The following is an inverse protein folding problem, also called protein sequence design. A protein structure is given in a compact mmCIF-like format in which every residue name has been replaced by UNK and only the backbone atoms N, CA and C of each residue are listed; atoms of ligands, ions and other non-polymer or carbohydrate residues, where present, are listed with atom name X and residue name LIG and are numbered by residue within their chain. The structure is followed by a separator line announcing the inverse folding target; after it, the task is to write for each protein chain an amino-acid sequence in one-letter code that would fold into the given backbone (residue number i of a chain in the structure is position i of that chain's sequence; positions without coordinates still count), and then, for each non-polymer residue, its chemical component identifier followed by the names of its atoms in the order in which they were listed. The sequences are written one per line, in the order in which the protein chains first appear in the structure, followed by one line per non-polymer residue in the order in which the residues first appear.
data_IF_308279272834
#
_entry.id   IF_308279272834
#
_cell.length_a   1.000
_cell.length_b   1.000
_cell.length_c   1.000
_cell.angle_alpha   90.00
_cell.angle_beta   90.00
_cell.angle_gamma   90.00
#
_symmetry.space_group_name_H-M   'P 1'
#
loop_
_entity.id
_entity.type
_entity.pdbx_description
1 polymer ?
#
# COMPACT_ATOMS: atom_id res chain seq x y z
N UNK A 1 -29.56 7.01 29.59
CA UNK A 1 -29.18 6.62 28.35
C UNK A 1 -27.93 7.81 27.90
N UNK A 2 -26.55 7.37 27.64
CA UNK A 2 -25.41 8.49 27.03
C UNK A 2 -25.79 8.23 25.80
N UNK A 3 -26.03 9.69 25.40
CA UNK A 3 -25.74 9.83 24.02
C UNK A 3 -24.82 10.11 23.16
N UNK A 4 -24.60 9.23 22.56
CA UNK A 4 -23.30 9.62 21.04
C UNK A 4 -23.59 10.60 19.99
N UNK A 5 -23.18 11.40 19.99
CA UNK A 5 -23.36 12.77 18.71
C UNK A 5 -22.55 12.26 17.82
N UNK A 6 -22.87 11.93 16.21
CA UNK A 6 -21.80 11.71 15.34
C UNK A 6 -21.75 13.27 14.48
N UNK A 7 -20.66 13.90 14.62
CA UNK A 7 -20.49 15.24 14.19
C UNK A 7 -19.35 15.15 12.85
N UNK A 8 -19.82 15.97 11.66
CA UNK A 8 -18.81 16.13 10.51
C UNK A 8 -17.74 16.94 10.64
N UNK A 9 -16.53 16.24 10.50
CA UNK A 9 -15.24 17.04 10.67
C UNK A 9 -15.58 18.14 9.49
N UNK A 10 -15.04 18.79 9.48
CA UNK A 10 -14.49 19.51 7.98
C UNK A 10 -13.38 19.16 7.86
N UNK A 11 -12.86 18.33 6.98
CA UNK A 11 -11.85 16.98 6.78
C UNK A 11 -11.69 17.43 5.17
N UNK A 12 -10.77 18.25 4.58
CA UNK A 12 -10.42 17.99 3.42
C UNK A 12 -9.31 17.10 2.37
N UNK A 13 -9.32 16.03 2.28
CA UNK A 13 -8.65 15.20 1.16
C UNK A 13 -8.16 15.93 0.16
N UNK A 14 -6.32 15.86 0.62
CA UNK A 14 -5.96 15.98 -0.63
C UNK A 14 -5.70 15.22 -1.66
N UNK A 15 -6.48 15.78 -3.28
CA UNK A 15 -6.56 14.62 -4.19
C UNK A 15 -5.15 14.83 -5.10
N UNK A 16 -4.19 13.68 -5.39
CA UNK A 16 -3.31 13.67 -6.33
C UNK A 16 -4.13 13.14 -8.06
N UNK A 17 -3.68 13.59 -9.01
CA UNK A 17 -3.53 13.88 -10.73
C UNK A 17 -2.56 12.93 -10.84
N UNK A 18 -2.89 11.62 -10.97
CA UNK A 18 -1.63 10.90 -12.01
C UNK A 18 -2.10 10.24 -13.49
N UNK A 19 -0.75 10.70 -14.17
CA UNK A 19 -1.24 10.10 -15.61
C UNK A 19 -0.21 10.68 -16.01
N UNK A 20 0.04 9.34 -17.70
CA UNK A 20 1.06 9.56 -18.64
C UNK A 20 0.47 9.76 -19.61
N UNK A 21 0.95 10.32 -21.13
CA UNK A 21 0.91 10.15 -22.21
C UNK A 21 1.36 9.62 -22.91
N UNK A 22 1.00 8.53 -23.83
CA UNK A 22 1.94 8.00 -25.16
C UNK A 22 1.79 8.31 -26.28
N UNK A 23 2.77 8.66 -27.21
CA UNK A 23 2.54 8.72 -28.75
C UNK A 23 3.48 8.04 -29.47
N UNK A 24 2.90 7.77 -30.69
CA UNK A 24 3.72 7.17 -31.88
C UNK A 24 2.73 7.57 -32.77
N UNK A 25 3.90 7.10 -34.00
CA UNK A 25 3.44 7.24 -35.05
C UNK A 25 2.88 6.27 -36.14
N UNK A 26 1.88 6.51 -37.14
CA UNK A 26 0.65 5.51 -37.30
C UNK A 26 1.86 4.57 -37.88
N UNK A 27 3.13 4.45 -38.62
CA UNK A 27 4.37 3.81 -39.06
C UNK A 27 4.43 2.78 -38.12
N UNK A 28 4.71 3.33 -36.96
CA UNK A 28 5.36 2.30 -35.91
C UNK A 28 3.80 1.78 -34.85
N UNK A 29 3.13 2.01 -35.14
CA UNK A 29 1.83 1.04 -34.80
C UNK A 29 1.42 -0.25 -35.90
N UNK A 30 1.57 0.62 -37.41
CA UNK A 30 1.13 -0.51 -38.22
C UNK A 30 2.09 -1.41 -38.58
N UNK A 31 3.33 -1.16 -38.37
CA UNK A 31 4.16 -2.17 -38.61
C UNK A 31 5.16 -2.89 -37.65
N UNK A 32 4.11 -3.27 -35.96
CA UNK A 32 4.62 -3.41 -35.33
C UNK A 32 4.22 -5.13 -35.51
N UNK A 33 4.68 -5.89 -35.14
CA UNK A 33 4.59 -7.63 -34.65
C UNK A 33 3.88 -7.90 -33.67
N UNK A 34 4.10 -7.14 -32.48
CA UNK A 34 3.13 -6.86 -31.21
C UNK A 34 2.70 -5.89 -30.96
N UNK A 35 1.55 -4.96 -30.00
CA UNK A 35 0.76 -4.30 -30.05
C UNK A 35 1.29 -3.34 -29.25
N UNK A 36 2.68 -3.01 -28.69
CA UNK A 36 3.60 -2.35 -27.88
C UNK A 36 2.71 -1.51 -27.75
N UNK A 37 1.44 -0.73 -28.49
CA UNK A 37 1.28 0.16 -27.42
C UNK A 37 -0.10 0.02 -26.35
N UNK A 38 -1.02 -1.36 -26.68
CA UNK A 38 -1.76 -1.47 -25.59
C UNK A 38 -1.11 -2.13 -24.97
N UNK A 39 0.31 -2.69 -24.68
CA UNK A 39 1.36 -3.10 -23.54
C UNK A 39 1.93 -1.65 -22.76
N UNK A 40 2.29 -0.60 -23.66
CA UNK A 40 2.78 0.06 -22.81
C UNK A 40 1.62 1.18 -22.29
N UNK A 41 0.29 0.97 -22.61
CA UNK A 41 -1.11 1.61 -22.15
C UNK A 41 -1.04 0.94 -20.68
N UNK A 42 -1.32 -0.67 -20.52
CA UNK A 42 -1.45 -1.21 -19.73
C UNK A 42 -0.13 -0.91 -18.27
N UNK A 43 1.14 -0.92 -18.85
CA UNK A 43 2.38 -0.64 -17.92
C UNK A 43 2.37 0.84 -17.33
N UNK A 44 1.30 1.72 -17.96
CA UNK A 44 0.90 3.16 -17.34
C UNK A 44 0.10 3.08 -16.56
N UNK A 45 -1.00 2.04 -16.56
CA UNK A 45 -1.88 2.10 -16.03
C UNK A 45 -1.21 1.14 -14.52
N UNK A 46 -0.30 -0.09 -14.33
CA UNK A 46 0.19 -0.14 -13.42
C UNK A 46 1.32 0.69 -12.87
N UNK A 47 1.97 1.37 -13.28
CA UNK A 47 2.90 2.85 -12.78
C UNK A 47 1.76 3.57 -12.09
N UNK A 48 0.86 4.26 -12.21
CA UNK A 48 -0.42 4.98 -11.90
C UNK A 48 -0.68 4.34 -10.76
N UNK A 49 -1.13 3.04 -10.67
CA UNK A 49 -1.64 2.48 -8.99
C UNK A 49 -0.43 2.19 -8.14
N UNK A 50 0.94 1.92 -8.66
CA UNK A 50 1.82 1.80 -8.05
C UNK A 50 2.34 3.06 -7.17
N UNK A 51 2.23 4.17 -7.86
CA UNK A 51 2.16 5.48 -7.02
C UNK A 51 1.01 5.63 -6.28
N UNK A 52 -0.17 4.93 -6.39
CA UNK A 52 -0.97 5.70 -5.63
C UNK A 52 -0.70 4.69 -4.10
N UNK A 53 -0.30 2.99 -4.21
CA UNK A 53 0.14 2.70 -3.28
C UNK A 53 0.95 3.41 -2.01
N UNK A 54 2.06 3.94 -3.06
CA UNK A 54 3.22 4.95 -2.36
C UNK A 54 2.40 6.06 -1.74
N UNK A 55 1.24 6.52 -2.38
CA UNK A 55 0.53 7.39 -1.72
C UNK A 55 -0.66 6.45 -0.44
N UNK A 56 -0.99 5.96 -0.58
CA UNK A 56 -1.52 5.41 0.60
C UNK A 56 -0.52 4.77 1.94
N UNK A 57 0.36 4.07 1.24
CA UNK A 57 1.51 3.59 2.33
C UNK A 57 2.09 5.18 3.14
N UNK A 58 2.53 6.42 2.45
CA UNK A 58 2.48 7.46 3.37
C UNK A 58 1.73 8.00 4.07
N UNK A 59 0.48 8.15 3.95
CA UNK A 59 -0.34 8.08 5.07
C UNK A 59 -0.77 7.37 5.94
N UNK A 60 -0.40 6.20 5.63
CA UNK A 60 -0.29 4.88 6.59
C UNK A 60 0.82 4.96 8.04
N UNK A 61 1.99 5.79 7.27
CA UNK A 61 3.08 5.88 7.86
C UNK A 61 2.75 7.65 9.12
N UNK A 62 2.74 8.51 8.03
CA UNK A 62 3.11 9.76 8.51
C UNK A 62 1.78 10.11 8.80
N UNK A 63 0.57 9.84 8.85
CA UNK A 63 -0.85 10.49 8.05
C UNK A 63 -1.26 10.61 7.23
N UNK A 64 -2.54 11.81 7.54
CA UNK A 64 -2.61 12.85 5.89
C UNK A 64 -2.66 13.95 5.86
N UNK A 65 -2.10 14.41 7.22
CA UNK A 65 -1.68 16.18 7.34
C UNK A 65 -2.15 16.67 8.05
N UNK A 66 -3.93 16.00 8.57
CA UNK A 66 -4.61 16.70 9.77
C UNK A 66 -3.82 16.42 11.13
N UNK A 67 -4.44 16.58 11.93
CA UNK A 67 -3.85 17.55 13.59
C UNK A 67 -4.17 15.74 14.08
N UNK A 68 -3.56 14.94 14.71
CA UNK A 68 -3.55 13.70 15.22
C UNK A 68 -3.91 12.68 14.43
N UNK A 69 -3.73 12.69 12.95
CA UNK A 69 -4.01 11.54 11.79
C UNK A 69 -2.78 10.66 11.83
N UNK A 70 -1.43 10.98 12.34
CA UNK A 70 -0.42 10.04 12.56
C UNK A 70 -0.27 9.20 13.14
N UNK A 71 -0.17 7.86 12.70
CA UNK A 71 0.00 6.81 13.55
C UNK A 71 0.85 6.27 14.41
N UNK A 72 0.63 5.76 15.65
CA UNK A 72 2.11 5.22 16.80
C UNK A 72 3.02 4.92 16.27
N UNK A 73 3.97 5.34 16.07
CA UNK A 73 4.95 4.66 15.56
C UNK A 73 6.06 3.89 16.88
N UNK A 74 6.28 2.31 16.64
CA UNK A 74 7.50 1.80 17.58
C UNK A 74 8.32 1.71 17.12
N UNK A 75 9.30 1.07 18.07
CA UNK A 75 10.46 0.93 17.01
C UNK A 75 11.21 -0.76 17.71
N UNK A 76 12.30 -0.96 17.23
CA UNK A 76 12.25 -2.68 17.90
C UNK A 76 13.40 -2.10 19.23
N UNK A 77 13.57 -3.51 19.97
CA UNK A 77 14.24 -3.17 20.94
C UNK A 77 16.09 -3.10 20.25
N UNK A 78 16.36 -3.98 19.44
CA UNK A 78 16.98 -4.49 18.47
C UNK A 78 17.79 -4.01 17.04
N UNK A 79 18.53 -4.07 16.50
CA UNK A 79 18.55 -4.34 15.50
C UNK A 79 17.57 -4.94 14.40
N UNK A 80 18.14 -6.85 15.41
CA UNK A 80 17.28 -7.79 14.36
C UNK A 80 16.13 -7.92 14.76
N UNK A 81 15.13 -8.07 13.78
CA UNK A 81 13.86 -8.57 14.41
C UNK A 81 13.69 -9.77 15.09
N UNK A 82 13.26 -9.55 16.14
CA UNK A 82 12.66 -10.45 17.53
C UNK A 82 11.31 -10.92 17.42
N UNK A 83 10.51 -12.18 17.92
CA UNK A 83 9.28 -12.78 18.10
C UNK A 83 8.68 -11.60 18.87
N UNK A 84 9.59 -11.18 20.03
CA UNK A 84 9.00 -10.45 20.92
C UNK A 84 8.79 -8.89 20.47
N UNK A 85 9.25 -8.73 19.44
CA UNK A 85 8.60 -7.23 18.85
C UNK A 85 6.79 -7.35 18.33
N UNK A 86 7.17 -8.41 17.34
CA UNK A 86 6.07 -8.64 16.68
C UNK A 86 4.83 -9.09 17.78
N UNK A 87 5.02 -9.82 18.98
CA UNK A 87 4.05 -9.68 19.99
C UNK A 87 3.91 -8.30 20.91
N UNK A 88 4.75 -7.72 21.07
CA UNK A 88 4.66 -6.27 21.48
C UNK A 88 3.94 -5.25 20.49
N UNK A 89 3.82 -5.23 18.96
CA UNK A 89 3.09 -4.78 18.36
C UNK A 89 1.64 -5.12 18.57
N UNK A 90 1.15 -6.39 18.34
CA UNK A 90 -0.13 -7.13 18.38
C UNK A 90 -0.39 -6.54 19.81
N UNK A 91 0.10 -6.34 20.84
CA UNK A 91 -0.49 -6.40 22.19
C UNK A 91 -0.70 -4.58 21.85
N UNK A 92 -0.54 -3.47 21.40
CA UNK A 92 -0.82 -2.68 21.27
C UNK A 92 -2.35 -2.20 20.58
N UNK A 93 -2.94 -3.06 19.91
CA UNK A 93 -3.96 -3.60 19.08
C UNK A 93 -5.20 -3.51 20.63
N UNK A 94 -5.42 -2.45 20.96
CA UNK A 94 -6.59 -2.85 22.36
C UNK A 94 -8.11 -2.50 21.80
N UNK A 95 -8.69 -1.26 20.70
CA UNK A 95 -9.91 -1.43 20.53
C UNK A 95 -9.70 -1.64 18.94
N UNK A 96 -8.79 -2.56 18.38
CA UNK A 96 -9.16 -2.83 17.06
C UNK A 96 -8.08 -4.48 17.04
N UNK A 97 -8.21 -4.69 15.94
CA UNK A 97 -7.70 -5.93 16.04
C UNK A 97 -6.74 -5.86 14.66
N UNK A 98 -5.89 -6.23 14.48
CA UNK A 98 -4.36 -6.91 14.26
C UNK A 98 -4.99 -8.03 13.04
N UNK A 99 -5.32 -7.49 11.81
CA UNK A 99 -5.86 -8.35 10.65
C UNK A 99 -5.13 -8.32 9.91
N UNK A 100 -4.07 -7.38 9.13
CA UNK A 100 -3.40 -7.02 8.16
C UNK A 100 -1.51 -6.46 8.56
N UNK A 101 -0.59 -7.49 7.92
CA UNK A 101 0.57 -6.69 8.20
C UNK A 101 1.04 -6.19 6.91
N UNK A 102 1.17 -5.12 6.06
CA UNK A 102 1.77 -4.31 5.19
C UNK A 102 3.16 -4.55 5.24
N UNK A 103 4.43 -5.30 4.39
CA UNK A 103 5.87 -5.21 4.57
C UNK A 103 6.34 -5.49 3.52
N UNK A 104 7.40 -4.82 2.74
CA UNK A 104 8.21 -5.65 1.89
C UNK A 104 8.48 -7.12 1.86
N UNK A 105 9.57 -7.31 0.78
CA UNK A 105 9.98 -8.51 0.49
C UNK A 105 11.17 -9.10 1.47
N UNK A 106 11.70 -8.31 1.87
CA UNK A 106 13.04 -8.19 2.84
C UNK A 106 12.55 -8.75 3.96
N UNK A 107 11.25 -7.55 4.78
CA UNK A 107 11.30 -8.02 5.74
C UNK A 107 10.31 -9.23 6.24
N UNK A 108 9.48 -9.28 5.03
CA UNK A 108 8.91 -10.58 5.31
C UNK A 108 9.49 -11.93 5.37
N UNK A 109 10.47 -11.66 4.18
CA UNK A 109 11.72 -13.24 4.83
C UNK A 109 12.16 -13.13 6.00
N UNK A 110 12.87 -12.08 6.59
CA UNK A 110 12.98 -11.66 7.82
C UNK A 110 12.00 -12.49 8.84
N UNK A 111 10.56 -12.06 9.03
CA UNK A 111 9.47 -12.46 9.88
C UNK A 111 9.66 -13.94 9.75
N UNK A 112 9.46 -14.77 8.39
CA UNK A 112 9.31 -16.23 8.19
C UNK A 112 10.92 -16.67 8.55
N UNK A 113 11.33 -16.20 8.83
CA UNK A 113 12.66 -16.74 9.26
C UNK A 113 13.03 -16.82 10.59
N UNK A 114 12.19 -16.08 11.25
CA UNK A 114 12.08 -16.43 12.75
C UNK A 114 11.72 -18.13 13.07
N UNK A 115 12.51 -18.57 14.72
CA UNK A 115 12.63 -19.61 14.72
C UNK A 115 10.91 -20.57 15.15
N UNK A 116 9.89 -19.05 15.63
CA UNK A 116 9.24 -19.04 16.16
C UNK A 116 8.07 -19.89 15.11
N UNK A 117 8.27 -19.01 13.79
CA UNK A 117 7.49 -19.60 12.15
C UNK A 117 8.17 -20.49 11.51
N UNK A 118 9.39 -20.93 11.58
CA UNK A 118 9.82 -21.83 10.80
C UNK A 118 9.60 -23.36 11.67
N UNK A 119 9.32 -23.33 12.39
CA UNK A 119 9.50 -24.66 13.09
C UNK A 119 8.45 -25.46 12.19
N UNK A 120 8.87 -26.46 11.91
CA UNK A 120 7.73 -27.75 11.25
C UNK A 120 6.17 -28.16 12.02
N UNK A 121 6.77 -28.23 13.24
CA UNK A 121 5.91 -28.77 14.49
C UNK A 121 4.51 -27.38 14.94
N UNK A 122 5.29 -26.35 15.21
CA UNK A 122 4.31 -25.02 15.64
C UNK A 122 4.38 -24.07 14.65
N UNK A 123 5.08 -23.65 13.88
CA UNK A 123 5.39 -22.48 12.71
C UNK A 123 4.13 -22.62 11.70
N UNK A 124 4.76 -21.81 10.73
CA UNK A 124 3.52 -21.27 9.54
C UNK A 124 3.84 -22.21 8.23
N UNK A 125 2.98 -22.79 7.81
CA UNK A 125 3.62 -24.51 6.66
C UNK A 125 3.32 -23.46 5.38
N UNK A 126 4.16 -22.33 5.23
CA UNK A 126 4.70 -21.62 4.14
C UNK A 126 5.94 -22.69 3.36
N UNK A 127 6.40 -23.32 3.70
CA UNK A 127 7.78 -24.33 2.82
C UNK A 127 6.73 -25.30 2.47
N UNK A 128 5.44 -25.93 2.49
CA UNK A 128 4.57 -26.63 1.61
C UNK A 128 3.91 -25.83 0.74
N UNK A 129 3.25 -24.66 1.14
CA UNK A 129 2.15 -24.33 0.58
C UNK A 129 2.46 -23.43 -0.18
N UNK A 130 3.96 -22.49 -0.04
CA UNK A 130 4.47 -21.09 -0.66
C UNK A 130 3.20 -20.57 -0.04
N UNK A 131 2.54 -20.37 0.33
CA UNK A 131 1.53 -19.34 0.96
C UNK A 131 1.91 -18.53 2.06
N UNK A 132 2.18 -16.76 2.21
CA UNK A 132 2.48 -16.30 3.32
C UNK A 132 1.27 -16.67 4.38
N UNK A 133 2.59 -17.09 5.00
CA UNK A 133 1.46 -16.83 6.41
C UNK A 133 0.71 -16.44 7.07
N UNK A 134 0.07 -15.83 8.08
CA UNK A 134 -0.69 -15.28 9.16
C UNK A 134 -0.53 -15.26 10.11
N UNK A 135 1.17 -14.84 10.63
CA UNK A 135 1.48 -14.31 12.01
C UNK A 135 0.60 -13.58 12.70
N UNK A 136 0.21 -14.39 13.87
CA UNK A 136 -0.54 -13.71 14.61
C UNK A 136 -1.94 -13.21 14.12
N UNK A 137 -2.99 -14.32 13.07
CA UNK A 137 -3.96 -14.29 12.86
C UNK A 137 -4.02 -13.12 11.84
N UNK A 138 -3.16 -12.41 11.39
CA UNK A 138 -2.97 -11.12 10.58
C UNK A 138 -2.35 -11.76 9.22
N UNK A 139 -2.67 -11.17 8.08
CA UNK A 139 -2.95 -11.74 6.87
C UNK A 139 -1.41 -10.69 6.23
N UNK A 140 -0.50 -11.47 5.94
CA UNK A 140 1.05 -10.78 5.59
C UNK A 140 0.62 -10.37 4.20
N UNK A 141 0.76 -8.84 3.46
CA UNK A 141 0.60 -8.83 2.04
C UNK A 141 2.36 -7.98 1.89
N UNK A 142 2.35 -8.04 0.86
CA UNK A 142 3.45 -7.94 0.54
C UNK A 142 3.52 -6.76 -0.33
N UNK A 143 4.23 -5.67 0.22
CA UNK A 143 4.06 -3.97 -0.90
C UNK A 143 5.58 -3.26 -0.73
N UNK A 144 5.55 -3.64 -2.08
CA UNK A 144 7.47 -2.67 -2.23
C UNK A 144 7.61 -0.98 -2.05
N UNK A 145 6.37 -0.39 -1.59
CA UNK A 145 6.46 1.05 -0.89
C UNK A 145 6.58 1.05 0.50
N UNK A 146 6.42 0.36 1.19
CA UNK A 146 7.42 0.20 2.52
C UNK A 146 8.51 -0.37 2.48
N UNK A 147 9.21 0.79 3.29
CA UNK A 147 10.02 1.11 3.39
C UNK A 147 11.04 -0.29 4.52
N UNK A 148 12.41 -0.51 4.00
CA UNK A 148 13.12 -1.82 4.70
C UNK A 148 13.02 -1.74 5.93
N UNK A 149 12.68 -2.83 6.60
CA UNK A 149 12.64 -2.76 8.20
C UNK A 149 11.47 -1.99 8.79
N UNK A 150 9.90 -1.86 7.81
CA UNK A 150 8.95 -1.29 8.64
C UNK A 150 8.38 -2.18 8.36
N UNK A 151 7.18 -2.31 9.37
CA UNK A 151 5.61 -3.43 9.12
C UNK A 151 4.75 -2.14 9.64
N UNK A 152 3.73 -2.48 8.90
CA UNK A 152 2.70 -1.64 9.23
C UNK A 152 1.78 -2.28 9.24
N UNK A 153 0.96 -2.71 11.07
CA UNK A 153 0.16 -3.08 11.34
C UNK A 153 -1.33 -2.29 11.31
N UNK A 154 -2.45 -3.26 10.91
CA UNK A 154 -3.61 -2.61 10.60
C UNK A 154 -4.63 -3.49 10.97
N UNK A 155 -5.71 -2.32 11.46
CA UNK A 155 -7.34 -2.96 10.71
C UNK A 155 -7.67 -2.73 9.75
N UNK A 156 -7.69 -3.02 8.63
CA UNK A 156 -7.85 -2.54 7.22
C UNK A 156 -9.51 -2.38 7.08
N UNK A 157 -10.36 -2.31 8.21
CA UNK A 157 -11.98 -1.97 7.80
C UNK A 157 -11.68 -0.41 8.37
N UNK A 158 -11.01 -0.31 9.25
CA UNK A 158 -10.72 1.24 10.14
C UNK A 158 -9.71 2.29 9.70
N UNK A 159 -8.62 1.67 8.80
CA UNK A 159 -7.41 2.07 9.05
C UNK A 159 -7.28 3.68 7.81
N UNK A 160 -7.77 3.21 6.46
CA UNK A 160 -7.48 4.00 5.84
C UNK A 160 -9.04 4.34 4.68
N UNK A 161 -9.18 5.15 4.32
CA UNK A 161 -10.05 5.43 3.44
C UNK A 161 -9.52 6.16 1.72
N UNK A 162 -10.00 5.41 0.60
CA UNK A 162 -9.87 6.08 -0.46
C UNK A 162 -10.32 7.10 -1.14
N UNK A 163 -10.10 7.94 -1.53
CA UNK A 163 -11.31 9.11 -2.07
C UNK A 163 -11.03 9.05 -3.44
N UNK A 164 -11.83 8.69 -4.34
CA UNK A 164 -11.70 8.98 -5.97
C UNK A 164 -12.10 10.09 -6.55
N UNK A 165 -11.64 11.27 -7.16
CA UNK A 165 -11.85 11.90 -7.60
C UNK A 165 -12.76 11.70 -8.91
N UNK A 166 -11.51 11.10 -10.11
CA UNK A 166 -12.01 10.67 -11.35
C UNK A 166 -11.26 9.52 -11.08
N UNK A 167 -11.45 8.47 -11.56
CA UNK A 167 -11.16 6.60 -11.85
C UNK A 167 -10.12 6.62 -12.75
N UNK A 168 -9.82 5.80 -13.18
CA UNK A 168 -8.77 5.63 -14.09
C UNK A 168 -9.22 5.88 -16.06
N UNK A 169 -8.99 6.56 -16.54
CA UNK A 169 -9.61 7.34 -17.61
C UNK A 169 -8.83 6.90 -19.31
N UNK A 170 -9.00 6.53 -20.10
CA UNK A 170 -7.96 6.66 -21.27
C UNK A 170 -8.53 7.32 -22.17
N UNK A 171 -7.89 8.32 -22.52
CA UNK A 171 -8.53 9.28 -23.48
C UNK A 171 -7.31 9.41 -24.72
N UNK A 172 -7.92 8.71 -25.75
CA UNK A 172 -7.15 8.77 -27.41
C UNK A 172 -7.41 9.46 -28.36
N UNK A 173 -6.50 10.47 -28.96
CA UNK A 173 -6.98 10.80 -29.73
C UNK A 173 -5.46 10.78 -30.87
N UNK A 174 -5.98 11.38 -32.46
CA UNK A 174 -5.67 10.99 -33.39
C UNK A 174 -4.99 12.62 -34.27
N UNK A 175 -3.94 12.73 -34.07
CA UNK A 175 -3.02 14.16 -35.00
C UNK A 175 -2.84 13.88 -36.41
N UNK A 176 -3.91 14.28 -37.00
CA UNK A 176 -3.48 14.14 -38.75
C UNK A 176 -2.53 14.55 -39.47
N UNK A 177 -2.06 16.11 -38.87
CA UNK A 177 -1.30 16.73 -39.23
C UNK A 177 0.18 16.36 -38.82
N UNK A 178 0.20 15.40 -37.95
CA UNK A 178 1.83 14.93 -37.78
C UNK A 178 1.77 13.73 -37.82
N UNK A 179 0.79 12.66 -38.53
CA UNK A 179 0.47 11.17 -38.53
C UNK A 179 1.07 10.55 -36.87
N UNK A 180 0.39 10.95 -36.11
CA UNK A 180 0.59 10.56 -34.94
C UNK A 180 -0.72 10.15 -34.26
N UNK A 181 -0.75 8.90 -33.69
CA UNK A 181 -1.69 8.62 -32.35
C UNK A 181 -1.35 8.49 -30.90
N UNK A 182 -2.17 9.42 -30.04
CA UNK A 182 -1.72 9.77 -28.50
C UNK A 182 -2.43 9.15 -28.00
N UNK A 183 -2.50 8.36 -26.84
CA UNK A 183 -3.23 8.11 -25.92
C UNK A 183 -2.60 8.35 -24.46
N UNK A 184 -3.33 9.37 -23.50
CA UNK A 184 -3.40 9.64 -21.97
C UNK A 184 -3.79 8.53 -21.52
N UNK A 185 -3.17 8.19 -20.05
CA UNK A 185 -4.14 7.32 -19.37
C UNK A 185 -3.57 8.27 -17.82
N UNK A 186 -4.92 8.82 -17.52
CA UNK A 186 -5.32 9.51 -15.86
C UNK A 186 -5.76 8.78 -15.00
N UNK A 187 -5.76 9.63 -13.60
CA UNK A 187 -6.71 9.07 -12.39
C UNK A 187 -6.52 10.03 -11.15
N UNK A 188 -7.46 10.25 -10.65
CA UNK A 188 -7.38 11.51 -9.53
C UNK A 188 -7.91 10.46 -8.32
N UNK A 189 -6.77 10.60 -7.31
CA UNK A 189 -7.21 10.13 -6.13
C UNK A 189 -6.38 10.93 -4.76
N UNK A 190 -7.01 10.22 -3.64
CA UNK A 190 -6.26 10.98 -2.00
C UNK A 190 -6.83 9.51 -1.35
N UNK A 191 -5.59 9.49 -0.04
CA UNK A 191 -6.36 8.76 0.52
C UNK A 191 -6.12 9.78 2.36
N UNK A 192 -7.13 9.18 3.00
CA UNK A 192 -7.47 9.64 4.14
C UNK A 192 -7.37 8.59 4.99
N UNK A 193 -6.77 9.17 6.30
CA UNK A 193 -6.43 8.37 7.69
C UNK A 193 -8.13 8.19 8.32
N UNK A 194 -8.93 7.26 8.65
CA UNK A 194 -9.96 7.27 9.41
C UNK A 194 -10.01 7.08 11.10
N UNK A 195 -9.05 6.33 11.20
CA UNK A 195 -8.70 6.67 12.93
C UNK A 195 -7.10 5.71 12.98
N UNK A 196 -6.56 6.66 13.56
CA UNK A 196 -5.01 6.27 13.82
C UNK A 196 -4.64 5.39 14.97
N UNK A 197 -5.16 4.85 15.80
CA UNK A 197 -5.18 3.83 16.33
C UNK A 197 -5.71 2.48 15.59
N UNK A 198 -6.11 2.63 14.83
CA UNK A 198 -6.38 1.09 13.85
C UNK A 198 -5.00 0.78 13.11
N UNK A 199 -3.75 1.75 13.14
CA UNK A 199 -3.03 1.41 12.56
C UNK A 199 -1.85 1.63 13.77
N UNK A 200 -0.65 0.82 13.53
CA UNK A 200 0.51 0.82 14.62
C UNK A 200 1.82 0.50 12.87
N UNK A 201 2.87 1.27 13.42
CA UNK A 201 4.06 1.31 12.46
C UNK A 201 5.23 1.15 13.73
N UNK A 202 5.64 0.03 12.89
CA UNK A 202 7.07 -0.51 13.89
C UNK A 202 8.25 0.18 12.57
N UNK A 203 9.30 0.44 13.03
CA UNK A 203 10.46 0.22 12.32
C UNK A 203 11.99 -0.57 12.95
N UNK A 204 12.77 -1.18 12.15
CA UNK A 204 13.73 -1.63 13.43
C UNK A 204 14.69 -0.57 13.75
N UNK A 205 15.22 -0.82 14.59
CA UNK A 205 16.07 -0.11 15.35
C UNK A 205 17.40 0.50 14.44
N UNK A 206 18.04 1.41 14.15
CA UNK A 206 18.54 2.05 13.07
C UNK A 206 20.39 1.43 13.89
N UNK A 207 21.39 1.33 13.28
CA UNK A 207 22.73 0.78 14.03
C UNK A 207 22.91 2.75 14.49
#
# INVERSE_FOLDING_TARGET
LSTTTISLKDKTTALKKRGRMLRASYEAIKFQRLDLFTLALRRIGAEIARCQMKDAVDVLVNGDGSTGSAPQKLTTAATTLAYSDLLTLWSKFTAYQMNTLLVNAKTAAAILGLSAFSDPTTGLHFQNTGKLGTPLGAEMILCDAVADGTIIALDRRYALEMVVGDAVTVDADRLIDCQLERAAVSSTAGFSMIFPDAVKVMALKTA
#
